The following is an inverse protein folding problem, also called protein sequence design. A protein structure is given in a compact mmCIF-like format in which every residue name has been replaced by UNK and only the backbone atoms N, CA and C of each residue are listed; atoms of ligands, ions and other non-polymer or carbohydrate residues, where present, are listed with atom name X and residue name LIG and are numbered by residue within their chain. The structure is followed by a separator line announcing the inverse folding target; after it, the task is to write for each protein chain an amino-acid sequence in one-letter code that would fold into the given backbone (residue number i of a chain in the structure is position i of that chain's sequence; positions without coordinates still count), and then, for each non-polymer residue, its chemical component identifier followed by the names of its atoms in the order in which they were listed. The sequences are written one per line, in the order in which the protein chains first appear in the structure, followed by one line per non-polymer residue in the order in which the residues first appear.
data_IF_892924649525
#
_entry.id   IF_892924649525
#
_cell.length_a   1.000
_cell.length_b   1.000
_cell.length_c   1.000
_cell.angle_alpha   90.00
_cell.angle_beta   90.00
_cell.angle_gamma   90.00
#
_symmetry.space_group_name_H-M   'P 1'
#
loop_
_entity.id
_entity.type
_entity.pdbx_description
1 polymer ?
#
# COMPACT_ATOMS: atom_id res chain seq x y z
N UNK A 1 -9.80 3.68 -11.92
CA UNK A 1 -9.37 5.13 -11.48
C UNK A 1 -9.13 5.53 -13.17
N UNK A 2 -8.96 6.87 -13.00
CA UNK A 2 -8.79 8.13 -14.07
C UNK A 2 -7.64 8.32 -14.04
N UNK A 3 -6.68 7.52 -14.90
CA UNK A 3 -4.84 7.76 -14.64
C UNK A 3 -4.32 9.10 -15.68
N UNK A 4 -5.01 10.28 -15.71
CA UNK A 4 -4.88 11.25 -16.29
C UNK A 4 -4.28 12.61 -15.88
N UNK A 5 -4.69 12.06 -14.20
CA UNK A 5 -3.94 12.99 -13.28
C UNK A 5 -2.61 12.44 -12.68
N UNK A 6 -2.52 11.15 -13.55
CA UNK A 6 -0.86 10.48 -12.76
C UNK A 6 0.46 10.71 -13.93
N UNK A 7 -0.14 11.27 -15.31
CA UNK A 7 0.68 10.77 -16.47
C UNK A 7 0.58 12.46 -17.04
N UNK A 8 1.95 12.79 -17.48
CA UNK A 8 1.81 13.79 -18.13
C UNK A 8 2.69 13.52 -19.63
N UNK A 9 3.00 14.31 -20.63
CA UNK A 9 4.09 13.92 -21.64
C UNK A 9 5.32 14.72 -21.32
N UNK A 10 6.47 14.11 -21.92
CA UNK A 10 7.96 14.49 -21.69
C UNK A 10 8.10 16.09 -21.96
N UNK A 11 7.32 17.00 -23.07
CA UNK A 11 7.52 18.37 -23.27
C UNK A 11 7.10 18.98 -22.76
N UNK A 12 6.36 18.80 -22.04
CA UNK A 12 4.84 19.46 -20.97
C UNK A 12 5.82 20.12 -19.89
N UNK A 13 5.42 21.26 -19.19
CA UNK A 13 6.13 22.16 -18.95
C UNK A 13 6.52 21.95 -17.42
N UNK A 14 7.12 22.28 -16.45
CA UNK A 14 7.21 22.05 -14.82
C UNK A 14 6.30 22.57 -14.52
N UNK A 15 5.94 23.40 -14.56
CA UNK A 15 4.47 24.10 -14.15
C UNK A 15 3.40 23.61 -14.40
N UNK A 16 3.08 22.56 -15.62
CA UNK A 16 2.02 21.59 -15.39
C UNK A 16 2.57 20.61 -15.08
N UNK A 17 2.77 20.41 -14.86
CA UNK A 17 3.62 19.02 -14.30
C UNK A 17 3.19 19.58 -12.62
N UNK A 18 3.50 20.27 -12.20
CA UNK A 18 3.56 20.71 -10.44
C UNK A 18 1.48 20.95 -10.34
N UNK A 19 0.82 21.30 -11.53
CA UNK A 19 -0.61 21.25 -11.13
C UNK A 19 -0.94 19.96 -11.22
N UNK A 20 -0.58 19.18 -11.97
CA UNK A 20 -0.58 17.97 -12.01
C UNK A 20 -0.70 17.43 -10.68
N UNK A 21 0.29 16.98 -9.93
CA UNK A 21 1.04 16.90 -8.96
C UNK A 21 -0.13 17.66 -7.28
N UNK A 22 -0.22 18.28 -7.82
CA UNK A 22 -1.12 19.02 -6.62
C UNK A 22 -2.82 18.70 -7.01
N UNK A 23 -3.39 18.44 -8.04
CA UNK A 23 -4.55 17.55 -8.21
C UNK A 23 -4.59 16.32 -7.57
N UNK A 24 -3.57 15.31 -8.26
CA UNK A 24 -3.55 14.23 -7.34
C UNK A 24 -3.08 13.95 -6.00
N UNK A 25 -2.45 14.91 -5.26
CA UNK A 25 -2.52 14.95 -4.24
C UNK A 25 -1.33 13.90 -3.63
N UNK A 26 -0.13 13.24 -4.67
CA UNK A 26 0.74 12.09 -4.10
C UNK A 26 2.15 12.73 -4.25
N UNK A 27 2.14 13.85 -4.35
CA UNK A 27 3.75 13.93 -4.63
C UNK A 27 4.59 13.31 -5.85
N UNK A 28 3.62 13.18 -6.95
CA UNK A 28 4.66 12.20 -8.45
C UNK A 28 4.00 12.48 -9.31
N UNK A 29 4.47 12.53 -10.57
CA UNK A 29 3.81 11.86 -11.80
C UNK A 29 4.94 11.35 -12.76
N UNK A 30 3.90 10.12 -13.68
CA UNK A 30 4.78 9.73 -14.15
C UNK A 30 4.73 10.58 -15.93
N UNK A 31 6.14 10.09 -16.31
CA UNK A 31 6.05 10.77 -17.38
C UNK A 31 6.46 9.83 -18.55
N UNK A 32 5.16 10.21 -19.77
CA UNK A 32 5.60 9.54 -20.60
C UNK A 32 6.19 10.23 -22.33
N UNK A 33 6.69 9.49 -22.99
CA UNK A 33 7.15 9.76 -24.22
C UNK A 33 5.89 10.01 -25.47
N UNK A 34 6.09 10.45 -26.77
CA UNK A 34 5.38 10.84 -27.54
C UNK A 34 4.63 9.21 -28.33
N UNK A 35 5.13 7.95 -27.97
CA UNK A 35 4.25 6.80 -27.96
C UNK A 35 3.39 5.88 -26.82
N UNK A 36 3.38 7.21 -25.78
CA UNK A 36 2.79 6.64 -24.83
C UNK A 36 3.43 5.59 -23.85
N UNK A 37 4.57 5.78 -23.90
CA UNK A 37 5.63 4.61 -22.93
C UNK A 37 5.97 5.51 -22.01
N UNK A 38 6.06 5.13 -20.59
CA UNK A 38 6.43 5.63 -19.14
C UNK A 38 8.03 5.53 -19.95
N UNK A 39 8.73 6.69 -19.42
CA UNK A 39 10.51 7.36 -19.82
C UNK A 39 10.40 7.06 -18.25
N UNK A 40 10.12 7.09 -17.40
CA UNK A 40 10.43 8.15 -15.89
C UNK A 40 9.39 8.57 -14.80
N UNK A 41 9.53 8.59 -13.94
CA UNK A 41 8.76 9.19 -12.97
C UNK A 41 9.63 11.02 -12.56
N UNK A 42 8.72 11.91 -11.78
CA UNK A 42 9.56 13.50 -11.30
C UNK A 42 8.23 13.19 -10.06
N UNK A 43 9.50 13.62 -8.73
CA UNK A 43 8.47 13.86 -7.81
C UNK A 43 9.06 14.99 -7.78
N UNK A 44 7.89 15.91 -7.06
CA UNK A 44 8.10 17.41 -5.99
C UNK A 44 9.71 17.61 -5.29
N UNK A 45 10.24 16.60 -4.77
CA UNK A 45 11.67 16.27 -4.82
C UNK A 45 12.80 17.26 -5.50
N UNK A 46 12.24 15.93 -6.97
CA UNK A 46 13.18 15.95 -8.10
C UNK A 46 13.08 17.75 -8.83
N UNK A 47 11.80 18.48 -8.87
CA UNK A 47 11.51 19.15 -9.35
C UNK A 47 11.84 20.32 -8.69
N UNK A 48 12.08 20.67 -7.37
CA UNK A 48 12.10 21.18 -6.53
C UNK A 48 14.13 21.71 -6.62
N UNK A 49 14.64 20.02 -6.80
CA UNK A 49 16.22 20.20 -6.98
C UNK A 49 16.54 20.48 -8.18
N UNK A 50 16.09 20.78 -9.09
CA UNK A 50 16.07 21.36 -10.80
C UNK A 50 16.09 22.82 -10.67
N UNK A 51 14.58 23.54 -9.39
CA UNK A 51 14.65 25.03 -9.57
C UNK A 51 15.72 25.67 -8.88
N UNK A 52 15.91 24.71 -8.14
CA UNK A 52 17.03 25.53 -7.04
C UNK A 52 18.67 25.55 -7.62
N UNK A 53 18.73 24.67 -8.39
CA UNK A 53 20.21 24.83 -9.22
C UNK A 53 19.65 25.99 -10.74
N UNK A 54 19.00 26.36 -10.36
CA UNK A 54 18.37 27.51 -11.96
C UNK A 54 17.56 27.16 -13.33
N UNK A 55 17.14 25.91 -12.71
CA UNK A 55 16.21 25.83 -13.56
C UNK A 55 14.79 26.75 -13.59
N UNK A 56 14.46 26.17 -14.76
CA UNK A 56 12.85 27.28 -15.00
C UNK A 56 11.87 26.51 -14.92
N UNK A 57 10.50 26.89 -14.32
CA UNK A 57 9.29 26.30 -14.38
C UNK A 57 8.68 26.35 -15.84
N UNK A 58 9.19 26.92 -16.96
CA UNK A 58 8.81 26.66 -18.50
C UNK A 58 9.59 25.59 -18.86
N UNK A 59 10.54 25.15 -18.48
CA UNK A 59 11.01 23.98 -18.79
C UNK A 59 10.53 22.33 -19.00
N UNK A 60 11.29 21.89 -20.32
CA UNK A 60 10.25 20.51 -19.71
C UNK A 60 10.68 19.67 -18.87
N UNK A 61 9.32 19.04 -18.48
CA UNK A 61 9.76 18.16 -17.24
C UNK A 61 10.55 16.95 -17.74
N UNK A 62 11.24 16.83 -18.55
CA UNK A 62 12.11 15.57 -18.78
C UNK A 62 13.35 16.10 -18.36
N UNK A 63 13.77 17.42 -17.81
CA UNK A 63 14.93 17.83 -16.97
C UNK A 63 14.94 17.32 -15.74
N UNK A 64 13.72 17.04 -15.23
CA UNK A 64 13.49 15.87 -13.62
C UNK A 64 13.41 15.16 -13.56
N UNK A 65 13.47 14.19 -15.16
CA UNK A 65 12.65 12.65 -14.59
C UNK A 65 13.58 11.75 -14.19
N UNK A 66 13.73 10.89 -13.02
CA UNK A 66 14.04 10.01 -12.46
C UNK A 66 13.97 8.67 -13.71
N UNK A 67 14.79 8.36 -14.25
CA UNK A 67 14.40 7.04 -15.27
C UNK A 67 14.86 5.80 -14.45
N UNK A 68 15.54 5.65 -13.17
CA UNK A 68 15.75 4.63 -12.38
C UNK A 68 14.76 4.53 -11.39
N UNK A 69 13.64 4.28 -11.61
CA UNK A 69 12.23 3.41 -10.87
C UNK A 69 12.04 2.60 -11.07
N UNK A 70 11.40 1.96 -10.13
CA UNK A 70 10.37 1.01 -9.14
C UNK A 70 9.05 0.43 -10.32
N UNK A 71 9.07 -0.50 -11.56
CA UNK A 71 7.92 -0.70 -12.29
C UNK A 71 7.77 -1.90 -12.13
N UNK A 72 6.63 -2.88 -12.32
CA UNK A 72 6.83 -4.21 -12.62
C UNK A 72 5.71 -4.36 -13.97
N UNK A 73 5.65 -5.40 -14.30
CA UNK A 73 5.07 -5.86 -14.67
C UNK A 73 3.28 -6.66 -14.68
N UNK A 74 2.48 -7.00 -15.43
CA UNK A 74 1.20 -7.60 -15.23
C UNK A 74 1.25 -8.71 -14.22
N UNK A 75 2.52 -9.69 -14.71
CA UNK A 75 2.76 -10.84 -14.02
C UNK A 75 3.87 -11.02 -13.02
N UNK A 76 4.03 -9.68 -12.37
CA UNK A 76 4.25 -9.59 -10.74
C UNK A 76 3.60 -10.13 -9.76
N UNK A 77 4.21 -10.78 -8.92
CA UNK A 77 4.30 -11.45 -7.52
C UNK A 77 3.77 -10.02 -6.64
N UNK A 78 2.54 -10.47 -6.35
CA UNK A 78 1.53 -9.68 -5.44
C UNK A 78 2.35 -9.33 -4.15
N UNK A 79 2.88 -10.14 -3.81
CA UNK A 79 3.99 -9.96 -2.23
C UNK A 79 4.93 -9.31 -2.36
N UNK A 80 5.69 -9.58 -4.06
CA UNK A 80 6.96 -8.73 -4.02
C UNK A 80 6.19 -7.05 -3.85
N UNK A 81 5.39 -6.63 -5.11
CA UNK A 81 4.56 -5.30 -4.90
C UNK A 81 4.51 -5.00 -3.65
N UNK A 82 3.63 -5.62 -2.30
CA UNK A 82 3.42 -5.27 -1.59
C UNK A 82 4.99 -5.00 -0.49
N UNK A 83 5.93 -5.67 -1.05
CA UNK A 83 7.19 -5.47 0.03
C UNK A 83 7.56 -4.35 -0.34
N UNK A 84 7.71 -3.82 -1.30
CA UNK A 84 8.18 -2.78 -2.22
C UNK A 84 7.13 -1.55 -1.63
N UNK A 85 6.51 -1.49 -2.31
CA UNK A 85 5.24 -0.52 -1.24
C UNK A 85 5.65 -0.17 0.36
N UNK A 86 6.52 -0.99 1.23
CA UNK A 86 6.67 -0.50 2.21
C UNK A 86 7.88 -0.35 2.79
N UNK A 87 8.76 -0.15 1.80
CA UNK A 87 10.36 0.63 1.65
C UNK A 87 9.94 2.13 0.97
N UNK A 88 9.25 2.97 1.58
CA UNK A 88 9.14 4.10 1.42
C UNK A 88 8.89 4.55 -0.34
N UNK A 89 7.97 3.42 -0.79
CA UNK A 89 7.98 3.75 -2.49
C UNK A 89 6.47 3.85 -2.37
N UNK A 90 5.55 5.08 -2.74
CA UNK A 90 4.39 5.83 -2.57
C UNK A 90 3.46 5.21 -3.54
N UNK A 91 3.94 4.84 -4.93
CA UNK A 91 3.23 4.53 -6.00
C UNK A 91 4.21 3.31 -6.91
N UNK A 92 3.52 2.24 -7.81
CA UNK A 92 4.62 1.33 -9.23
C UNK A 92 3.41 1.15 -9.90
N UNK A 93 4.11 1.87 -10.91
CA UNK A 93 3.46 2.01 -12.15
C UNK A 93 3.40 0.60 -13.09
N UNK A 94 2.07 -0.23 -13.27
CA UNK A 94 2.25 -1.60 -13.49
C UNK A 94 2.11 -0.80 -15.26
N UNK A 95 3.09 -1.90 -15.98
CA UNK A 95 3.66 -1.55 -17.78
C UNK A 95 3.18 -2.51 -18.14
N UNK A 96 2.69 -2.52 -19.36
CA UNK A 96 2.25 -3.76 -20.24
C UNK A 96 4.00 -3.85 -21.45
N UNK A 97 4.60 -4.80 -21.72
CA UNK A 97 5.77 -5.34 -22.42
C UNK A 97 5.83 -4.27 -23.52
N UNK A 98 5.23 -2.80 -23.52
CA UNK A 98 5.28 -2.07 -24.48
C UNK A 98 5.99 -0.71 -23.82
N UNK A 99 6.15 -1.01 -22.38
CA UNK A 99 6.15 0.27 -20.91
C UNK A 99 4.75 1.28 -20.90
N UNK A 100 3.94 0.76 -21.91
CA UNK A 100 2.40 1.23 -21.79
C UNK A 100 2.33 1.06 -20.41
N UNK A 101 1.40 2.36 -19.18
CA UNK A 101 0.66 2.08 -18.20
C UNK A 101 -0.51 0.94 -18.08
N UNK A 102 -0.57 0.25 -17.49
CA UNK A 102 -1.34 -0.41 -17.23
C UNK A 102 -2.48 -0.06 -16.01
N UNK A 103 -1.90 -0.17 -15.16
CA UNK A 103 -2.37 0.40 -13.63
C UNK A 103 -1.69 1.04 -12.79
N UNK A 104 -1.56 1.63 -11.71
CA UNK A 104 -0.70 2.23 -10.87
C UNK A 104 -1.63 1.64 -9.57
N UNK A 105 -0.38 0.82 -8.71
CA UNK A 105 -0.37 0.70 -7.46
C UNK A 105 -0.47 1.42 -6.60
N UNK A 106 -0.72 1.42 -5.26
CA UNK A 106 -0.57 2.36 -4.11
C UNK A 106 -0.98 1.53 -2.93
N UNK A 107 -0.55 2.23 -1.91
CA UNK A 107 -0.57 1.75 -0.32
C UNK A 107 -2.04 1.30 -0.46
N UNK A 108 -2.93 2.41 -0.85
CA UNK A 108 -4.19 2.54 -0.55
C UNK A 108 -5.42 2.07 -1.79
N UNK A 109 -4.60 1.60 -2.59
CA UNK A 109 -5.28 1.07 -3.95
C UNK A 109 -4.58 0.29 -4.54
N UNK A 110 -4.59 -1.17 -4.21
CA UNK A 110 -4.48 -2.24 -4.80
C UNK A 110 -5.28 -2.78 -5.75
N UNK A 111 -4.80 -2.77 -6.94
CA UNK A 111 -6.20 -2.96 -8.11
C UNK A 111 -6.78 -4.51 -7.65
N UNK A 112 -7.39 -4.85 -7.56
CA UNK A 112 -8.26 -6.49 -7.24
C UNK A 112 -8.31 -6.53 -8.74
N UNK A 113 -7.25 -7.68 -9.41
CA UNK A 113 -8.10 -8.48 -10.24
C UNK A 113 -9.82 -8.74 -9.30
N UNK A 114 -10.68 -9.20 -10.44
CA UNK A 114 -12.04 -9.58 -9.86
C UNK A 114 -12.01 -11.35 -9.36
N UNK A 115 -10.72 -11.96 -9.80
CA UNK A 115 -10.41 -12.92 -9.03
C UNK A 115 -10.29 -12.71 -7.35
N UNK A 116 -11.71 -13.92 -6.83
CA UNK A 116 -12.14 -14.09 -5.57
C UNK A 116 -11.02 -13.68 -4.58
N UNK A 117 -11.61 -12.96 -3.84
CA UNK A 117 -9.96 -12.57 -2.64
C UNK A 117 -10.25 -13.93 -1.54
N UNK A 118 -9.01 -14.74 -2.33
CA UNK A 118 -8.68 -16.12 -1.95
C UNK A 118 -7.71 -16.03 -0.88
N UNK A 119 -7.28 -14.63 -0.25
CA UNK A 119 -7.02 -14.76 0.76
C UNK A 119 -6.90 -13.46 1.32
N UNK A 120 -6.59 -13.28 2.77
CA UNK A 120 -6.70 -12.05 3.34
C UNK A 120 -5.83 -11.84 4.81
N UNK A 121 -5.03 -10.86 4.79
CA UNK A 121 -4.17 -10.88 6.04
C UNK A 121 -4.32 -9.72 7.00
N UNK A 122 -4.24 -10.14 8.34
CA UNK A 122 -4.46 -9.01 8.85
C UNK A 122 -3.21 -9.03 10.12
N UNK A 123 -2.40 -7.42 10.31
CA UNK A 123 -1.71 -7.22 11.29
C UNK A 123 -2.23 -6.38 12.56
N UNK A 124 -2.13 -6.67 13.34
CA UNK A 124 -2.25 -6.01 14.76
C UNK A 124 -0.67 -5.54 15.41
N UNK A 125 -0.79 -4.74 16.64
CA UNK A 125 0.10 -4.14 17.09
C UNK A 125 0.00 -4.43 18.50
N UNK A 126 0.97 -5.15 18.94
CA UNK A 126 0.75 -5.68 20.89
C UNK A 126 0.93 -4.67 21.15
N UNK A 127 0.12 -4.26 22.68
CA UNK A 127 -0.04 -3.81 23.51
C UNK A 127 0.55 -4.14 25.13
N UNK A 128 1.45 -3.04 25.66
CA UNK A 128 1.64 -3.54 26.94
C UNK A 128 1.28 -2.72 28.07
N UNK A 129 0.71 -3.29 29.14
CA UNK A 129 0.27 -2.43 30.06
C UNK A 129 0.90 -2.20 30.99
N UNK A 130 1.29 -0.64 31.52
CA UNK A 130 1.94 -0.84 32.53
C UNK A 130 1.51 -0.86 33.91
N UNK A 131 0.56 -0.15 33.83
CA UNK A 131 -0.51 -0.61 35.59
C UNK A 131 -2.26 -0.30 34.91
N UNK A 132 -2.90 -1.11 36.20
CA UNK A 132 -4.60 -1.41 36.27
C UNK A 132 -5.16 -2.18 34.99
N UNK A 133 -3.95 -2.97 34.84
CA UNK A 133 -4.34 -4.35 33.89
C UNK A 133 -5.56 -5.09 34.54
N UNK A 134 -6.82 -5.62 34.39
CA UNK A 134 -7.65 -6.28 34.85
C UNK A 134 -9.03 -4.84 35.75
N UNK A 135 -8.37 -3.83 35.47
CA UNK A 135 -9.67 -2.93 36.22
C UNK A 135 -10.47 -2.62 34.83
N UNK A 136 -10.03 -3.05 33.91
CA UNK A 136 -10.75 -2.96 32.57
C UNK A 136 -11.57 -4.25 32.20
N UNK A 137 -11.80 -4.95 32.78
CA UNK A 137 -12.75 -6.41 33.05
C UNK A 137 -14.02 -5.56 33.62
N UNK A 138 -15.52 -6.68 32.64
CA UNK A 138 -16.31 -6.28 33.00
C UNK A 138 -16.74 -6.28 34.78
N UNK A 139 -16.50 -7.89 35.39
CA UNK A 139 -16.65 -8.28 36.65
C UNK A 139 -16.40 -6.68 37.51
N UNK A 140 -15.05 -6.09 37.25
CA UNK A 140 -14.59 -4.59 38.20
C UNK A 140 -15.21 -3.45 37.80
N UNK A 141 -14.93 -3.34 36.42
CA UNK A 141 -15.90 -1.59 36.04
C UNK A 141 -17.07 -1.63 36.27
N UNK A 142 -17.84 -2.64 36.40
CA UNK A 142 -19.35 -2.43 36.94
C UNK A 142 -19.34 -1.84 37.80
N UNK A 143 -18.89 -2.24 38.80
CA UNK A 143 -18.90 -1.44 40.04
C UNK A 143 -17.93 -0.93 40.71
N UNK A 144 -16.75 -0.63 39.91
CA UNK A 144 -15.73 0.23 40.25
C UNK A 144 -15.44 1.06 39.35
N UNK A 145 -14.54 2.41 39.88
CA UNK A 145 -14.06 2.67 39.02
C UNK A 145 -12.69 2.80 37.96
N UNK A 146 -12.52 2.08 36.66
CA UNK A 146 -11.11 1.20 36.18
C UNK A 146 -9.99 2.97 35.81
N UNK A 147 -9.19 2.18 35.61
CA UNK A 147 -7.91 3.15 34.74
C UNK A 147 -7.21 2.24 34.37
N UNK A 148 -6.65 2.04 33.23
CA UNK A 148 -5.48 1.89 32.61
C UNK A 148 -4.64 2.38 31.66
N UNK A 149 -3.05 2.33 31.84
CA UNK A 149 -1.94 3.08 31.30
C UNK A 149 -1.20 1.53 30.47
N UNK A 150 -1.66 2.37 29.21
CA UNK A 150 -0.51 0.98 28.01
C UNK A 150 0.08 2.21 26.67
N UNK A 151 0.52 1.14 26.02
CA UNK A 151 1.21 2.00 24.62
C UNK A 151 1.28 0.48 23.82
N UNK A 152 1.20 0.81 22.93
CA UNK A 152 1.43 -0.15 21.96
C UNK A 152 2.67 -0.41 21.33
N UNK A 153 3.01 -1.73 20.77
CA UNK A 153 5.06 -1.87 21.02
C UNK A 153 5.18 -2.14 19.58
N UNK A 154 6.11 -1.81 18.85
CA UNK A 154 6.53 -2.65 17.48
C UNK A 154 6.63 -4.29 17.58
N UNK A 155 5.55 -4.90 17.85
CA UNK A 155 5.34 -6.03 17.95
C UNK A 155 3.93 -6.43 17.83
N UNK A 156 3.88 -7.26 16.30
CA UNK A 156 2.88 -7.13 15.86
C UNK A 156 1.80 -8.68 15.77
N UNK A 157 0.74 -8.98 16.62
CA UNK A 157 0.16 -10.44 16.00
C UNK A 157 -0.13 -10.22 14.15
N UNK A 158 -0.12 -10.82 13.88
CA UNK A 158 -1.07 -11.56 12.40
C UNK A 158 -1.59 -12.63 12.15
N UNK A 159 -2.64 -12.37 11.92
CA UNK A 159 -3.68 -13.36 11.07
C UNK A 159 -3.89 -13.40 9.68
N UNK A 160 -3.86 -14.75 9.16
CA UNK A 160 -3.94 -15.01 7.88
C UNK A 160 -5.25 -16.05 6.92
N UNK A 161 -6.05 -15.66 6.34
CA UNK A 161 -6.85 -16.48 6.34
C UNK A 161 -6.76 -16.21 4.61
N UNK A 162 -7.35 -17.77 4.34
CA UNK A 162 -7.25 -18.80 3.29
C UNK A 162 -8.45 -19.07 2.58
N UNK A 163 -9.43 -18.80 1.39
CA UNK A 163 -10.51 -19.22 0.89
C UNK A 163 -10.61 -20.66 0.74
N UNK A 164 -11.35 -21.90 1.23
CA UNK A 164 -10.74 -23.13 0.67
C UNK A 164 -11.83 -23.43 -0.38
N UNK A 165 -11.61 -25.08 -1.10
CA UNK A 165 -13.01 -25.13 -2.06
C UNK A 165 -13.94 -26.50 -1.32
N UNK A 166 -13.17 -27.25 0.55
CA UNK A 166 -13.75 -28.40 0.64
C UNK A 166 -14.45 -28.37 1.56
N UNK A 167 -15.19 -26.66 1.96
CA UNK A 167 -15.96 -26.30 3.32
C UNK A 167 -15.66 -26.30 4.45
N UNK A 168 -14.96 -27.08 4.86
CA UNK A 168 -14.21 -27.16 5.66
C UNK A 168 -13.32 -25.66 6.53
N UNK A 169 -13.41 -25.55 8.37
CA UNK A 169 -12.44 -24.21 8.38
C UNK A 169 -11.40 -25.07 9.43
N UNK A 170 -10.13 -24.84 8.79
CA UNK A 170 -8.89 -25.06 9.57
C UNK A 170 -8.65 -23.78 10.07
N UNK A 171 -8.09 -23.80 11.50
CA UNK A 171 -7.81 -22.95 12.06
C UNK A 171 -6.18 -23.85 12.66
N UNK A 172 -4.88 -22.92 12.63
CA UNK A 172 -3.46 -23.14 13.05
C UNK A 172 -3.01 -21.54 13.62
N UNK A 173 -3.26 -21.79 15.10
CA UNK A 173 -1.39 -21.38 15.54
C UNK A 173 -0.28 -21.29 15.56
N UNK A 174 -0.20 -20.96 15.31
CA UNK A 174 1.53 -21.03 15.08
C UNK A 174 2.72 -20.67 16.45
N UNK A 175 2.04 -19.51 17.06
CA UNK A 175 2.88 -19.43 18.58
C UNK A 175 2.16 -20.69 19.80
N UNK A 176 1.30 -20.98 19.68
CA UNK A 176 0.51 -22.35 20.54
C UNK A 176 0.86 -23.58 19.76
N UNK A 177 1.31 -24.21 18.83
CA UNK A 177 1.51 -25.32 17.94
C UNK A 177 0.15 -26.18 17.44
N UNK A 178 -0.92 -25.18 17.90
CA UNK A 178 -2.16 -26.06 18.16
C UNK A 178 -2.80 -25.80 16.85
N UNK A 179 -3.26 -27.32 16.29
CA UNK A 179 -4.57 -26.85 15.11
C UNK A 179 -6.06 -27.39 15.41
N UNK A 180 -7.01 -26.68 14.82
CA UNK A 180 -8.37 -27.16 15.01
C UNK A 180 -8.93 -27.48 13.35
N UNK A 181 -10.02 -28.32 13.54
CA UNK A 181 -10.76 -28.68 12.41
C UNK A 181 -11.86 -28.16 12.89
N UNK A 182 -12.92 -28.20 11.90
CA UNK A 182 -14.47 -27.59 11.60
C UNK A 182 -14.91 -28.59 10.41
N UNK A 183 -15.67 -28.76 10.66
CA UNK A 183 -16.74 -29.65 9.11
C UNK A 183 -17.16 -28.43 8.49
N UNK A 184 -17.82 -27.45 9.79
CA UNK A 184 -18.78 -26.09 8.52
C UNK A 184 -18.38 -25.25 10.02
N UNK A 185 -19.31 -23.85 9.67
CA UNK A 185 -19.18 -22.43 10.22
C UNK A 185 -19.92 -22.59 11.57
N UNK A 186 -21.03 -23.55 11.49
CA UNK A 186 -21.87 -23.59 12.70
C UNK A 186 -20.99 -24.58 14.24
N UNK A 187 -20.64 -25.44 13.64
CA UNK A 187 -19.33 -25.80 14.69
C UNK A 187 -18.15 -25.38 15.51
N UNK A 188 -18.14 -24.44 14.91
CA UNK A 188 -17.10 -22.82 15.71
C UNK A 188 -18.45 -22.28 16.47
N UNK A 189 -19.65 -22.13 16.36
CA UNK A 189 -20.90 -21.10 17.77
C UNK A 189 -21.48 -22.38 18.69
N UNK A 190 -21.02 -23.52 18.16
CA UNK A 190 -21.43 -24.46 19.45
C UNK A 190 -20.57 -24.76 20.65
#
# INVERSE_FOLDING_TARGET
MDFDNFIIIKSASIMSALLQIDLNHQGLIFVKDHSDKIIGLATDGDIRRYLLAGGDLQDSIEKCVNRNFIKANESAPREFLLKQLDQNIRMIPILDNNHKLLSILSRDHFPSKEEQKVFARAKSPVRISFGGGGSDTSNYFINHNGAVINATISLFSHASLKKRDDEKIYIHSLDLQDKVTFNNFQDILS
#
